data_IF_774441983683
#
_entry.id   IF_774441983683
#
_cell.length_a   1.000
_cell.length_b   1.000
_cell.length_c   1.000
_cell.angle_alpha   90.00
_cell.angle_beta   90.00
_cell.angle_gamma   90.00
#
_symmetry.space_group_name_H-M   'P 1'
#
loop_
_entity.id
_entity.type
_entity.pdbx_description
1 polymer ?
#
# COMPACT_ATOMS: atom_id res chain seq x y z
N UNK A 1 28.61 -2.76 -15.80
CA UNK A 1 27.75 -2.75 -14.09
C UNK A 1 26.48 -2.95 -14.25
N UNK A 2 25.45 -4.02 -13.80
CA UNK A 2 23.92 -3.83 -14.55
C UNK A 2 23.03 -2.75 -13.98
N UNK A 3 22.69 -2.18 -14.69
CA UNK A 3 21.63 -1.03 -13.89
C UNK A 3 20.45 -1.81 -13.13
N UNK A 4 19.78 -2.88 -13.40
CA UNK A 4 19.45 -3.35 -12.61
C UNK A 4 19.55 -3.75 -10.75
N UNK A 5 21.02 -4.22 -11.09
CA UNK A 5 21.61 -4.35 -10.09
C UNK A 5 22.02 -2.79 -8.96
N UNK A 6 21.99 -1.69 -10.15
CA UNK A 6 22.18 -0.88 -9.50
C UNK A 6 20.61 0.09 -8.99
N UNK A 7 19.49 -0.10 -9.91
CA UNK A 7 18.12 0.14 -9.31
C UNK A 7 18.11 -0.74 -7.60
N UNK A 8 18.20 -1.87 -7.57
CA UNK A 8 18.16 -2.89 -6.68
C UNK A 8 18.96 -1.86 -5.38
N UNK A 9 20.01 -1.61 -5.41
CA UNK A 9 20.59 -1.18 -4.26
C UNK A 9 20.26 -0.03 -3.96
N UNK A 10 19.76 1.39 -4.86
CA UNK A 10 19.06 2.25 -4.13
C UNK A 10 17.74 1.95 -3.73
N UNK A 11 16.61 1.64 -3.94
CA UNK A 11 15.82 0.75 -3.50
C UNK A 11 15.84 0.38 -2.30
N UNK A 12 16.48 -0.82 -1.69
CA UNK A 12 17.38 -1.29 -0.66
C UNK A 12 17.63 0.11 0.68
N UNK A 13 18.46 1.32 -0.15
CA UNK A 13 18.76 2.18 0.79
C UNK A 13 17.69 3.01 1.31
N UNK A 14 16.46 3.20 0.52
CA UNK A 14 15.32 4.24 0.75
C UNK A 14 14.68 3.45 1.79
N UNK A 15 13.90 4.54 3.08
CA UNK A 15 13.59 4.25 4.47
C UNK A 15 12.10 3.37 3.82
N UNK A 16 11.80 2.13 4.05
CA UNK A 16 10.37 1.62 3.65
C UNK A 16 9.37 2.43 3.84
N UNK A 17 9.03 3.45 4.75
CA UNK A 17 7.94 4.44 4.87
C UNK A 17 8.32 5.57 3.39
N UNK A 18 8.93 5.81 2.60
CA UNK A 18 9.40 6.65 1.72
C UNK A 18 9.24 5.52 0.53
N UNK A 19 9.25 4.56 0.32
CA UNK A 19 8.58 3.65 -0.49
C UNK A 19 7.47 3.28 -0.68
N UNK A 20 6.97 3.01 0.51
CA UNK A 20 5.31 3.11 0.53
C UNK A 20 4.79 4.09 0.25
N UNK A 21 4.81 5.28 0.70
CA UNK A 21 3.76 6.39 0.65
C UNK A 21 4.35 6.77 -1.11
N UNK A 22 5.46 6.99 -1.21
CA UNK A 22 5.59 7.12 -2.87
C UNK A 22 4.83 6.20 -3.68
N UNK A 23 4.88 4.90 -3.14
CA UNK A 23 4.34 3.67 -4.35
C UNK A 23 2.94 3.69 -4.10
N UNK A 24 1.94 4.02 -3.09
CA UNK A 24 0.82 4.61 -2.87
C UNK A 24 0.21 5.68 -3.70
N UNK A 25 1.24 7.05 -3.37
CA UNK A 25 0.68 8.13 -4.14
C UNK A 25 0.88 7.84 -5.64
N UNK A 26 1.95 7.29 -6.56
CA UNK A 26 1.75 6.97 -7.59
C UNK A 26 0.66 6.41 -8.23
N UNK A 27 0.36 5.14 -7.49
CA UNK A 27 -0.94 4.36 -7.78
C UNK A 27 -2.08 5.20 -7.63
N UNK A 28 -2.07 6.45 -6.72
CA UNK A 28 -3.77 7.12 -6.42
C UNK A 28 -3.36 8.48 -7.76
N UNK A 29 -2.47 8.77 -8.39
CA UNK A 29 -2.29 9.80 -9.32
C UNK A 29 -2.55 8.78 -10.66
N UNK A 30 -2.22 7.45 -10.64
CA UNK A 30 -1.95 6.50 -12.16
C UNK A 30 -3.79 6.08 -12.39
N UNK A 31 -4.41 6.09 -10.90
CA UNK A 31 -5.73 6.09 -10.78
C UNK A 31 -7.11 6.86 -10.53
N UNK A 32 -6.40 8.28 -10.43
CA UNK A 32 -7.06 9.35 -10.48
C UNK A 32 -8.42 9.36 -9.17
N UNK A 33 -7.48 8.78 -8.21
CA UNK A 33 -8.25 8.53 -6.80
C UNK A 33 -8.13 9.23 -5.67
N UNK A 34 -6.50 10.07 -5.98
CA UNK A 34 -5.96 11.36 -5.09
C UNK A 34 -7.50 12.16 -6.00
N UNK A 35 -7.99 12.83 -6.56
CA UNK A 35 -8.71 13.37 -6.41
C UNK A 35 -10.43 13.15 -6.58
N UNK A 36 -10.81 12.23 -6.81
CA UNK A 36 -12.63 11.43 -6.76
C UNK A 36 -12.11 9.78 -6.37
N UNK A 37 -13.32 9.09 -6.33
CA UNK A 37 -13.61 8.04 -6.04
C UNK A 37 -12.86 7.02 -7.07
N UNK A 38 -12.92 5.51 -6.72
CA UNK A 38 -12.13 5.13 -8.07
C UNK A 38 -13.47 4.58 -9.00
N UNK A 39 -13.54 4.86 -10.20
CA UNK A 39 -14.52 4.32 -11.09
C UNK A 39 -14.64 2.45 -10.47
N UNK A 40 -16.17 2.48 -11.13
CA UNK A 40 -16.76 1.24 -10.35
C UNK A 40 -16.16 0.26 -11.02
N UNK A 41 -15.75 0.16 -12.36
CA UNK A 41 -15.12 -0.47 -13.29
C UNK A 41 -13.67 -1.04 -12.61
N UNK A 42 -12.73 -0.36 -12.64
CA UNK A 42 -11.68 -0.73 -11.48
C UNK A 42 -11.77 -1.21 -10.03
N UNK A 43 -12.71 -0.59 -10.15
CA UNK A 43 -13.14 -0.88 -8.11
C UNK A 43 -13.67 -2.56 -8.02
N UNK A 44 -14.06 -3.19 -9.35
CA UNK A 44 -14.55 -4.42 -9.43
C UNK A 44 -12.96 -5.24 -10.04
N UNK A 45 -12.21 -5.15 -10.71
CA UNK A 45 -10.89 -5.41 -11.05
C UNK A 45 -9.90 -5.06 -10.43
N UNK A 46 -9.76 -4.52 -9.12
CA UNK A 46 -8.69 -4.54 -8.50
C UNK A 46 -8.56 -3.90 -6.77
N UNK A 47 -10.00 -3.94 -6.93
CA UNK A 47 -10.72 -3.32 -5.46
C UNK A 47 -10.45 -4.32 -4.43
N UNK A 48 -10.17 -4.29 -3.23
CA UNK A 48 -10.54 -5.87 -2.33
C UNK A 48 -11.91 -5.88 -1.76
N UNK A 49 -12.72 -6.74 -2.22
CA UNK A 49 -14.07 -7.28 -1.02
C UNK A 49 -13.72 -8.66 -0.52
N UNK A 50 -14.27 -9.12 0.57
CA UNK A 50 -14.21 -10.12 1.66
C UNK A 50 -14.20 -11.43 0.70
N UNK A 51 -15.33 -10.97 -0.40
CA UNK A 51 -15.94 -12.42 -1.12
C UNK A 51 -14.44 -12.80 -2.01
N UNK A 52 -13.35 -12.16 -2.39
CA UNK A 52 -12.13 -12.19 -3.42
C UNK A 52 -11.13 -12.63 -2.69
N UNK A 53 -10.95 -12.72 -1.48
CA UNK A 53 -9.69 -13.88 -0.75
C UNK A 53 -10.59 -15.07 -0.69
N UNK A 54 -11.90 -15.41 -0.85
CA UNK A 54 -12.57 -17.04 -0.61
C UNK A 54 -12.50 -17.57 -2.05
N UNK A 55 -12.05 -16.61 -2.79
CA UNK A 55 -12.16 -16.96 -4.51
C UNK A 55 -11.02 -17.11 -4.86
N UNK A 56 -10.04 -17.27 -4.10
CA UNK A 56 -8.20 -17.30 -4.57
C UNK A 56 -7.93 -15.88 -5.28
N UNK A 57 -7.94 -15.17 -5.02
CA UNK A 57 -7.62 -14.26 -5.89
C UNK A 57 -6.40 -13.26 -4.88
N UNK A 58 -5.59 -13.95 -4.49
CA UNK A 58 -4.58 -13.39 -3.91
C UNK A 58 -3.83 -12.17 -4.63
N UNK A 59 -3.49 -11.92 -5.49
CA UNK A 59 -3.18 -10.81 -6.10
C UNK A 59 -3.39 -9.58 -5.48
N UNK A 60 -4.77 -9.41 -4.89
CA UNK A 60 -5.91 -8.30 -5.04
C UNK A 60 -5.21 -8.06 -3.06
N UNK A 61 -4.76 -8.78 -2.51
CA UNK A 61 -4.67 -8.45 -1.27
C UNK A 61 -3.13 -7.85 -1.45
N UNK A 62 -2.41 -7.91 -2.01
CA UNK A 62 -1.18 -6.84 -2.20
C UNK A 62 -1.75 -5.27 -3.31
N UNK A 63 -2.52 -5.61 -4.38
CA UNK A 63 -2.96 -4.49 -4.69
C UNK A 63 -3.79 -3.53 -3.98
N UNK A 64 -4.44 -4.36 -2.74
CA UNK A 64 -5.64 -3.37 -2.24
C UNK A 64 -4.92 -2.51 -0.90
N UNK A 65 -3.33 -2.95 -1.02
CA UNK A 65 -3.24 -1.19 -0.35
C UNK A 65 -2.73 0.12 -0.89
N UNK A 66 -2.54 0.10 -2.34
CA UNK A 66 -3.14 0.99 -3.10
C UNK A 66 -4.08 1.49 -3.61
N UNK A 67 -5.13 1.00 -3.48
CA UNK A 67 -6.34 1.16 -3.71
C UNK A 67 -7.12 2.21 -2.67
N UNK A 68 -7.51 3.26 -2.17
CA UNK A 68 -8.04 3.98 -0.82
C UNK A 68 -9.27 4.33 -1.31
N UNK A 69 -9.85 4.79 -0.51
CA UNK A 69 -11.38 5.73 -0.72
C UNK A 69 -10.78 7.00 -1.22
N UNK A 70 -10.90 7.84 -2.47
CA UNK A 70 -10.20 8.95 -2.83
C UNK A 70 -10.42 10.58 -2.04
N UNK A 71 -10.17 11.35 -2.52
CA UNK A 71 -9.89 12.41 -2.25
C UNK A 71 -9.70 12.59 -0.79
N UNK A 72 -10.25 14.37 -0.04
CA UNK A 72 -9.98 13.79 1.45
C UNK A 72 -9.53 12.72 2.26
N UNK A 73 -9.86 11.58 2.08
CA UNK A 73 -9.73 10.30 2.45
C UNK A 73 -8.30 9.59 2.58
N UNK A 74 -7.73 10.41 1.17
CA UNK A 74 -6.74 9.80 0.69
C UNK A 74 -6.03 10.20 1.21
N UNK A 75 -5.54 11.96 1.14
CA UNK A 75 -4.58 12.23 1.69
C UNK A 75 -4.48 12.39 3.44
N UNK A 76 -5.80 12.21 4.54
CA UNK A 76 -5.53 12.04 5.70
C UNK A 76 -4.78 10.80 5.73
N UNK A 77 -5.43 9.45 5.22
CA UNK A 77 -4.32 8.41 5.19
C UNK A 77 -3.07 8.01 5.09
N UNK A 78 -2.53 8.71 3.39
CA UNK A 78 -1.02 9.24 3.49
C UNK A 78 -0.22 10.21 4.58
N UNK A 79 -0.64 10.69 4.73
CA UNK A 79 -0.31 11.74 6.07
C UNK A 79 0.10 10.55 7.28
N UNK A 80 -1.16 9.53 8.06
CA UNK A 80 -1.17 8.96 8.94
C UNK A 80 -0.34 8.09 8.12
N UNK A 81 0.28 7.27 7.32
CA UNK A 81 0.73 6.07 6.97
C UNK A 81 2.53 6.61 7.22
N UNK A 82 2.40 7.90 6.28
CA UNK A 82 3.65 8.64 6.88
C UNK A 82 4.31 8.75 8.24
N UNK A 83 3.30 9.35 9.03
CA UNK A 83 3.91 9.38 10.34
C UNK A 83 3.84 8.10 11.13
N UNK A 84 3.02 7.46 11.23
CA UNK A 84 2.87 6.24 12.52
C UNK A 84 3.86 5.13 11.64
N UNK A 85 3.75 5.21 10.29
CA UNK A 85 5.09 4.48 9.75
C UNK A 85 6.54 4.72 10.12
N UNK A 86 6.55 6.26 9.09
CA UNK A 86 7.55 6.89 9.48
C UNK A 86 8.32 6.57 11.38
N UNK A 87 7.54 6.98 12.47
CA UNK A 87 7.75 6.82 13.86
C UNK A 87 8.18 5.23 13.83
N UNK A 88 7.22 4.44 13.66
CA UNK A 88 7.52 3.23 13.66
C UNK A 88 9.16 2.99 13.00
N UNK A 89 9.17 3.22 11.87
CA UNK A 89 10.47 2.74 11.16
C UNK A 89 12.01 3.21 11.95
N UNK A 90 12.08 4.54 12.39
CA UNK A 90 12.79 5.31 13.21
C UNK A 90 13.03 4.59 14.66
N UNK A 91 11.88 4.23 14.77
CA UNK A 91 12.12 3.14 16.18
C UNK A 91 12.93 2.04 16.22
N UNK A 92 12.33 1.37 15.07
CA UNK A 92 12.62 -0.47 15.13
C UNK A 92 13.70 -0.38 13.76
N UNK A 93 13.63 0.17 13.00
CA UNK A 93 14.20 -0.15 11.96
C UNK A 93 13.26 -0.69 10.52
N UNK A 94 13.85 -0.13 9.31
CA UNK A 94 12.92 -0.66 7.89
C UNK A 94 12.37 -2.15 7.84
N UNK A 95 12.83 -2.97 8.35
CA UNK A 95 12.94 -4.55 7.73
C UNK A 95 11.94 -4.53 9.06
N UNK A 96 12.07 -4.43 10.25
CA UNK A 96 10.64 -5.27 11.48
C UNK A 96 9.41 -4.04 11.39
N UNK A 97 9.47 -2.89 10.59
CA UNK A 97 8.57 -1.98 10.17
C UNK A 97 7.79 -2.67 8.95
N UNK A 98 8.47 -2.99 7.88
CA UNK A 98 7.95 -3.78 7.01
C UNK A 98 7.35 -4.96 7.04
N UNK A 99 7.48 -5.67 7.96
CA UNK A 99 7.16 -6.84 8.35
C UNK A 99 5.83 -6.90 9.25
N UNK A 100 5.75 -5.70 10.47
CA UNK A 100 5.04 -5.03 10.81
C UNK A 100 3.52 -4.84 10.05
N UNK A 101 3.80 -3.73 8.87
CA UNK A 101 3.30 -3.41 8.55
C UNK A 101 1.99 -4.38 7.33
N UNK A 102 3.19 -5.57 7.03
CA UNK A 102 2.64 -6.67 5.77
C UNK A 102 1.60 -7.04 7.12
N UNK A 103 2.19 -7.53 7.92
CA UNK A 103 1.33 -8.36 9.60
C UNK A 103 -0.11 -7.80 9.44
N UNK A 104 0.39 -6.64 9.68
CA UNK A 104 -1.81 -6.20 10.08
C UNK A 104 -2.26 -5.87 8.90
N UNK A 105 -1.66 -5.31 7.67
CA UNK A 105 -2.38 -5.30 6.72
C UNK A 105 -3.21 -7.27 6.14
N UNK A 106 -1.93 -7.86 6.13
CA UNK A 106 -2.95 -9.43 6.26
C UNK A 106 -4.06 -9.66 6.99
N UNK A 107 -3.86 -9.03 8.23
CA UNK A 107 -4.53 -9.83 9.57
C UNK A 107 -5.98 -8.97 9.39
N UNK A 108 -5.80 -7.47 9.08
CA UNK A 108 -6.69 -6.47 8.65
C UNK A 108 -8.03 -7.47 7.35
N UNK A 109 -6.84 -8.07 6.50
CA UNK A 109 -7.62 -8.67 5.10
C UNK A 109 -8.92 -9.84 5.76
N UNK A 110 -7.87 -10.50 6.37
CA UNK A 110 -8.47 -11.93 7.35
C UNK A 110 -10.10 -11.80 8.12
N UNK A 111 -9.64 -10.36 9.03
CA UNK A 111 -10.95 -9.75 9.98
C UNK A 111 -12.01 -9.54 9.19
N UNK A 112 -11.69 -8.85 8.21
CA UNK A 112 -12.40 -8.30 7.69
C UNK A 112 -13.52 -9.13 6.52
N UNK A 113 -12.73 -10.67 6.29
CA UNK A 113 -13.05 -11.47 5.36
C UNK A 113 -14.23 -12.28 5.76
N UNK A 114 -14.22 -11.83 7.49
CA UNK A 114 -15.54 -13.00 8.10
C UNK A 114 -16.45 -12.22 8.32
#
# INVERSE_FOLDING_TARGET
MDFIKLIGRVIAGLPFTVIMVTSVTAAAIWTGTHVGELHPTTRDDIGFAPLHLMRGEYSRLLSSVFFTVGGAKFYASSVMLALCVGATERLYGSLRTAALFWGIHLATLVVTSI
#
